data_IF_323024118474
#
_entry.id   IF_323024118474
#
_cell.length_a   1.000
_cell.length_b   1.000
_cell.length_c   1.000
_cell.angle_alpha   90.00
_cell.angle_beta   90.00
_cell.angle_gamma   90.00
#
_symmetry.space_group_name_H-M   'P 1'
#
loop_
_entity.id
_entity.type
_entity.pdbx_description
1 polymer ?
#
# COMPACT_ATOMS: atom_id res chain seq x y z
N UNK A 1 18.62 27.87 33.34
CA UNK A 1 17.52 27.13 32.91
C UNK A 1 17.21 27.54 31.68
N UNK A 2 16.98 26.66 30.39
CA UNK A 2 16.61 26.81 29.27
C UNK A 2 16.81 25.68 28.78
N UNK A 3 16.14 24.48 28.68
CA UNK A 3 15.51 22.78 28.16
C UNK A 3 16.12 23.21 26.99
N UNK A 4 17.00 22.13 26.21
CA UNK A 4 17.02 21.49 24.78
C UNK A 4 15.92 20.99 24.38
N UNK A 5 15.79 22.28 23.66
CA UNK A 5 14.75 21.98 22.18
C UNK A 5 15.44 21.27 21.34
N UNK A 6 16.44 20.25 21.58
CA UNK A 6 16.63 19.34 20.42
C UNK A 6 15.75 17.90 20.32
N UNK A 7 14.98 18.00 20.38
CA UNK A 7 13.67 16.68 20.39
C UNK A 7 13.24 15.69 19.01
N UNK A 8 14.21 15.58 18.43
CA UNK A 8 13.56 14.55 17.31
C UNK A 8 12.83 14.72 16.20
N UNK A 9 12.94 16.42 15.59
CA UNK A 9 12.76 16.19 14.05
C UNK A 9 13.44 15.07 13.41
N UNK A 10 13.41 13.69 13.30
CA UNK A 10 14.41 12.91 12.45
C UNK A 10 13.50 13.31 11.00
N UNK A 11 14.00 14.48 10.16
CA UNK A 11 14.38 15.07 9.27
C UNK A 11 14.11 13.38 8.64
N UNK A 12 13.51 12.67 8.43
CA UNK A 12 13.16 11.50 7.37
C UNK A 12 13.30 12.36 5.93
N UNK A 13 14.58 12.39 5.27
CA UNK A 13 14.73 12.57 4.21
C UNK A 13 13.73 11.99 3.42
N UNK A 14 12.83 12.41 2.60
CA UNK A 14 11.96 11.79 1.00
C UNK A 14 12.60 10.67 0.74
N UNK A 15 12.28 9.46 1.63
CA UNK A 15 12.09 8.23 1.07
C UNK A 15 11.03 7.43 1.18
N UNK A 16 9.95 7.68 1.95
CA UNK A 16 8.71 7.66 1.48
C UNK A 16 7.75 8.71 1.27
N UNK A 17 6.76 8.32 0.28
CA UNK A 17 5.69 9.19 -0.55
C UNK A 17 4.35 8.37 0.22
N UNK A 18 3.40 9.47 0.62
CA UNK A 18 2.06 9.13 0.95
C UNK A 18 1.51 9.03 -0.03
N UNK A 19 0.49 8.15 -0.60
CA UNK A 19 -0.08 7.90 -2.21
C UNK A 19 -1.72 8.33 -1.68
N UNK A 20 -2.08 9.64 -2.18
CA UNK A 20 -3.92 9.35 -1.87
C UNK A 20 -4.48 8.39 -2.02
N UNK A 21 -5.24 7.54 -1.57
CA UNK A 21 -6.34 6.73 -1.74
C UNK A 21 -7.73 7.42 -1.88
N UNK A 22 -8.16 8.01 -3.00
CA UNK A 22 -9.20 8.38 -3.45
C UNK A 22 -10.14 7.15 -4.04
N UNK A 23 -11.34 7.56 -3.07
CA UNK A 23 -12.50 6.37 -3.66
C UNK A 23 -13.36 6.96 -4.40
N UNK A 24 -13.36 5.68 -5.35
CA UNK A 24 -14.02 6.22 -6.86
C UNK A 24 -15.25 5.61 -6.70
N UNK A 25 -15.62 4.37 -6.50
CA UNK A 25 -16.72 3.48 -5.75
C UNK A 25 -16.60 2.87 -4.73
N UNK A 26 -17.91 2.12 -4.28
CA UNK A 26 -18.07 1.62 -3.44
C UNK A 26 -16.82 0.20 -3.04
N UNK A 27 -15.80 0.17 -2.09
CA UNK A 27 -14.73 -0.71 -1.97
C UNK A 27 -13.43 -0.77 -3.14
N UNK A 28 -13.72 0.60 -4.05
CA UNK A 28 -12.64 0.69 -5.20
C UNK A 28 -12.17 2.05 -4.42
N UNK A 29 -10.62 2.62 -4.67
CA UNK A 29 -9.99 3.42 -3.86
C UNK A 29 -8.76 3.03 -5.52
N UNK A 30 -8.15 4.51 -5.62
CA UNK A 30 -7.47 4.42 -6.49
C UNK A 30 -5.83 6.02 -5.85
N UNK A 31 -5.32 4.94 -6.38
CA UNK A 31 -4.08 5.67 -5.61
C UNK A 31 -3.12 6.31 -7.16
N UNK A 32 -3.09 7.72 -7.31
CA UNK A 32 -2.29 7.92 -8.82
C UNK A 32 -0.76 8.04 -8.38
N UNK A 33 0.28 7.65 -9.22
CA UNK A 33 1.37 8.15 -9.17
C UNK A 33 2.26 8.95 -9.63
N UNK A 34 3.35 9.82 -9.07
CA UNK A 34 3.80 10.87 -9.97
C UNK A 34 4.21 10.99 -10.92
N UNK A 35 4.76 9.80 -10.72
CA UNK A 35 6.21 9.53 -11.72
C UNK A 35 6.24 7.93 -12.11
N UNK A 36 6.10 7.39 -13.44
CA UNK A 36 6.30 6.44 -14.09
C UNK A 36 7.40 5.55 -13.23
N UNK A 37 8.80 6.11 -12.98
CA UNK A 37 9.52 6.10 -12.58
C UNK A 37 9.70 5.07 -11.23
N UNK A 38 8.79 5.46 -10.40
CA UNK A 38 8.12 5.14 -9.37
C UNK A 38 7.73 3.80 -9.00
N UNK A 39 7.15 3.56 -10.13
CA UNK A 39 7.51 1.73 -10.22
C UNK A 39 8.38 0.93 -9.64
N UNK A 40 9.47 1.29 -10.46
CA UNK A 40 10.58 0.38 -10.51
C UNK A 40 11.53 0.84 -9.19
N UNK A 41 11.49 2.46 -8.93
CA UNK A 41 12.66 3.01 -7.78
C UNK A 41 12.04 2.39 -6.50
N UNK A 42 10.51 2.65 -6.33
CA UNK A 42 10.14 2.46 -4.72
C UNK A 42 9.43 0.84 -4.74
N UNK A 43 9.57 0.28 -3.60
CA UNK A 43 8.68 -0.71 -3.04
C UNK A 43 7.13 0.37 -2.37
N UNK A 44 5.91 -0.82 -2.54
CA UNK A 44 4.89 -0.02 -2.11
C UNK A 44 4.66 -0.84 -0.81
N UNK A 45 4.19 0.30 0.35
CA UNK A 45 3.27 -0.70 1.16
C UNK A 45 1.85 -0.56 1.70
N UNK A 46 0.90 -0.94 1.88
CA UNK A 46 0.16 -1.04 2.24
C UNK A 46 -0.03 -1.10 3.80
N UNK A 47 -0.56 0.04 4.61
CA UNK A 47 -0.53 -0.40 5.87
C UNK A 47 -2.19 0.19 6.58
N UNK A 48 -2.71 -1.03 7.03
CA UNK A 48 -4.53 -1.08 7.33
C UNK A 48 -4.65 -1.14 8.25
N UNK A 49 -5.51 -0.72 8.81
CA UNK A 49 -6.54 -0.63 10.23
C UNK A 49 -7.80 -1.14 10.18
N UNK A 50 -7.88 -2.39 11.04
CA UNK A 50 -9.66 -2.33 11.37
C UNK A 50 -9.70 -2.67 12.42
N UNK A 51 -11.63 -2.62 12.82
CA UNK A 51 -12.06 -3.17 13.98
C UNK A 51 -11.82 -4.91 13.90
N UNK A 52 -11.12 -5.50 13.62
CA UNK A 52 -11.02 -6.72 13.72
C UNK A 52 -10.14 -7.42 14.37
N UNK A 53 -9.70 -8.55 14.77
CA UNK A 53 -8.85 -9.35 15.27
C UNK A 53 -7.38 -9.38 14.27
N UNK A 54 -6.10 -9.20 14.45
CA UNK A 54 -5.15 -9.40 13.57
C UNK A 54 -4.88 -10.38 12.99
N UNK A 55 -5.17 -11.54 13.14
CA UNK A 55 -4.79 -13.09 12.74
C UNK A 55 -6.06 -12.71 10.95
N UNK A 56 -7.29 -12.30 11.65
CA UNK A 56 -8.15 -12.37 10.53
C UNK A 56 -7.88 -10.99 9.58
N UNK A 57 -7.34 -10.21 10.04
CA UNK A 57 -6.74 -9.27 9.03
C UNK A 57 -5.30 -9.94 8.11
N UNK A 58 -4.71 -10.68 8.68
CA UNK A 58 -3.44 -11.07 8.06
C UNK A 58 -3.89 -11.70 7.26
N UNK A 59 -5.26 -12.98 7.44
CA UNK A 59 -5.67 -13.64 6.49
C UNK A 59 -6.66 -13.97 6.05
N UNK A 60 -7.64 -12.63 6.01
CA UNK A 60 -8.60 -12.53 4.79
C UNK A 60 -8.27 -11.58 3.95
N UNK A 61 -8.11 -10.06 4.38
CA UNK A 61 -7.15 -9.00 4.10
C UNK A 61 -6.50 -9.12 2.73
N UNK A 62 -5.22 -10.00 2.48
CA UNK A 62 -4.81 -10.35 1.48
C UNK A 62 -5.31 -11.11 0.49
N UNK A 63 -6.67 -11.89 0.39
CA UNK A 63 -7.86 -12.81 -0.43
C UNK A 63 -8.36 -11.95 -0.28
N UNK A 64 -8.88 -10.33 -0.19
CA UNK A 64 -10.21 -9.97 -0.49
C UNK A 64 -9.41 -9.22 -1.15
N UNK A 65 -8.30 -8.12 -0.97
CA UNK A 65 -7.93 -7.32 -1.53
C UNK A 65 -7.32 -7.45 -3.03
N UNK A 66 -8.07 -6.84 -3.96
CA UNK A 66 -7.44 -6.62 -5.48
C UNK A 66 -6.19 -5.62 -5.69
N UNK A 67 -5.14 -5.43 -5.87
CA UNK A 67 -4.89 -4.64 -6.43
C UNK A 67 -3.94 -4.56 -8.21
N UNK A 68 -4.39 -3.78 -8.86
CA UNK A 68 -4.47 -4.20 -10.45
C UNK A 68 -4.07 -2.58 -10.78
N UNK A 69 -3.56 -2.33 -11.96
CA UNK A 69 -3.66 -1.22 -12.90
C UNK A 69 -5.37 -1.24 -13.01
N UNK A 70 -5.36 0.25 -13.32
CA UNK A 70 -7.30 0.88 -12.98
C UNK A 70 -7.70 0.62 -14.42
N UNK A 71 -7.16 -0.11 -15.13
CA UNK A 71 -7.54 -0.54 -16.78
C UNK A 71 -8.11 -2.11 -16.80
N UNK A 72 -7.27 -2.42 -15.78
CA UNK A 72 -7.49 -4.07 -15.68
C UNK A 72 -8.33 -4.23 -14.38
N UNK A 73 -8.69 -3.59 -13.85
CA UNK A 73 -9.16 -4.19 -12.30
C UNK A 73 -10.80 -4.45 -12.22
N UNK A 74 -11.55 -3.96 -12.82
CA UNK A 74 -12.27 -4.62 -13.43
C UNK A 74 -12.62 -6.05 -14.25
N UNK A 75 -11.53 -6.38 -14.95
CA UNK A 75 -12.01 -8.00 -15.74
C UNK A 75 -11.46 -8.33 -14.37
N UNK A 76 -10.48 -8.25 -13.04
CA UNK A 76 -9.94 -8.84 -12.04
C UNK A 76 -10.94 -9.35 -11.57
N UNK A 77 -11.76 -7.87 -11.18
CA UNK A 77 -13.13 -8.79 -9.94
C UNK A 77 -14.45 -9.36 -11.17
N UNK A 78 -14.71 -8.91 -12.18
CA UNK A 78 -15.17 -10.01 -13.20
C UNK A 78 -15.28 -11.60 -13.02
N UNK A 79 -13.49 -11.64 -13.25
CA UNK A 79 -13.08 -12.70 -14.33
C UNK A 79 -12.73 -13.32 -12.72
N UNK A 80 -13.00 -13.10 -11.76
CA UNK A 80 -12.08 -13.22 -10.26
C UNK A 80 -11.16 -13.98 -10.46
N UNK A 81 -9.94 -13.15 -11.21
CA UNK A 81 -8.84 -13.54 -11.28
C UNK A 81 -7.67 -12.49 -10.52
N UNK A 82 -6.89 -13.33 -9.91
CA UNK A 82 -5.81 -12.67 -9.05
C UNK A 82 -5.01 -11.20 -9.31
N UNK A 83 -4.73 -10.17 -8.62
CA UNK A 83 -4.14 -9.21 -8.36
C UNK A 83 -2.70 -9.10 -8.24
N UNK A 84 -2.35 -8.07 -8.11
CA UNK A 84 -0.97 -8.04 -7.55
C UNK A 84 -1.35 -8.51 -5.90
N UNK A 85 0.04 -9.57 -5.39
CA UNK A 85 0.39 -10.09 -4.42
C UNK A 85 0.57 -9.48 -3.40
N UNK A 86 0.00 -9.63 -2.24
CA UNK A 86 0.41 -8.62 -0.87
C UNK A 86 1.04 -9.51 0.13
N UNK A 87 2.10 -9.28 1.09
CA UNK A 87 3.13 -9.88 1.51
C UNK A 87 3.04 -8.95 3.03
N UNK A 88 2.30 -10.02 3.97
CA UNK A 88 2.51 -9.09 5.48
C UNK A 88 3.79 -9.09 5.98
N UNK A 89 3.70 -7.85 6.66
CA UNK A 89 5.58 -7.24 6.48
C UNK A 89 5.29 -7.58 8.72
N UNK A 90 6.27 -8.29 8.88
CA UNK A 90 6.25 -8.51 10.55
C UNK A 90 6.49 -7.49 11.49
N UNK A 91 6.73 -6.41 10.99
CA UNK A 91 7.07 -4.71 11.87
C UNK A 91 7.03 -3.82 10.12
N UNK A 92 6.58 -2.51 10.75
CA UNK A 92 6.52 -1.19 10.11
C UNK A 92 7.82 -1.04 9.32
N UNK A 93 7.52 -0.64 8.28
CA UNK A 93 9.15 -0.20 7.43
C UNK A 93 9.18 1.06 8.39
N UNK A 94 10.74 1.30 8.52
CA UNK A 94 11.59 2.47 9.35
C UNK A 94 11.29 3.79 8.79
N UNK A 95 10.83 3.97 7.46
CA UNK A 95 10.77 4.83 6.44
C UNK A 95 9.30 5.47 6.37
N UNK A 96 8.25 4.62 7.36
CA UNK A 96 6.89 5.41 7.23
C UNK A 96 6.67 5.27 9.16
N UNK A 97 5.80 6.51 9.59
CA UNK A 97 5.48 6.97 10.91
C UNK A 97 5.13 5.37 11.02
N UNK A 98 5.16 4.80 12.20
CA UNK A 98 4.42 3.87 13.38
C UNK A 98 3.01 4.14 13.63
N UNK A 99 1.98 3.42 13.13
CA UNK A 99 0.75 3.56 13.44
C UNK A 99 0.34 2.24 14.40
N UNK A 100 -0.28 2.39 15.75
CA UNK A 100 -0.49 1.38 16.68
C UNK A 100 -1.35 0.70 16.02
N UNK A 101 -1.29 -0.77 15.80
CA UNK A 101 -3.04 -1.23 15.61
C UNK A 101 -2.75 -1.45 13.99
N UNK A 102 -1.94 -0.68 12.93
CA UNK A 102 -2.09 -0.79 11.91
C UNK A 102 -0.87 -2.36 11.66
N UNK A 103 -1.60 -3.17 10.65
CA UNK A 103 -1.13 -4.30 10.01
C UNK A 103 -0.31 -3.94 8.74
N UNK A 104 0.77 -4.12 8.22
CA UNK A 104 1.41 -3.97 7.09
C UNK A 104 1.88 -4.49 5.84
N UNK A 105 1.24 -4.57 4.67
CA UNK A 105 1.60 -4.99 3.43
C UNK A 105 2.28 -4.75 2.63
N UNK A 106 3.64 -5.88 1.83
CA UNK A 106 4.20 -5.02 0.54
C UNK A 106 3.43 -5.64 -0.59
N UNK A 107 3.02 -4.90 -1.80
CA UNK A 107 2.87 -5.32 -2.91
C UNK A 107 4.36 -5.97 -3.01
N UNK A 108 3.98 -7.45 -3.91
CA UNK A 108 4.75 -7.95 -4.48
C UNK A 108 4.89 -7.55 -5.96
N UNK A 109 6.41 -7.26 -6.37
CA UNK A 109 6.77 -7.09 -7.82
C UNK A 109 7.09 -8.25 -7.93
N UNK A 110 6.29 -8.39 -9.33
CA UNK A 110 6.23 -9.58 -10.23
C UNK A 110 5.13 -10.08 -11.13
N UNK A 111 5.15 -10.70 -11.76
CA UNK A 111 4.88 -11.26 -13.07
C UNK A 111 4.13 -10.21 -14.16
N UNK A 112 3.43 -10.51 -14.95
CA UNK A 112 2.50 -9.93 -16.27
C UNK A 112 1.83 -8.41 -15.72
N UNK A 113 1.52 -8.65 -14.94
CA UNK A 113 0.51 -7.82 -14.00
C UNK A 113 1.15 -6.38 -13.69
N UNK A 114 2.52 -6.81 -12.85
CA UNK A 114 3.33 -5.81 -12.18
C UNK A 114 4.28 -4.71 -13.93
N UNK A 115 4.49 -5.44 -14.66
CA UNK A 115 4.73 -5.16 -15.75
C UNK A 115 3.91 -4.27 -16.34
N UNK A 116 2.61 -4.20 -16.30
CA UNK A 116 1.45 -3.39 -16.86
C UNK A 116 1.56 -1.94 -16.00
N UNK A 117 1.37 -2.18 -14.57
CA UNK A 117 2.05 -1.65 -13.40
C UNK A 117 2.47 -0.48 -14.01
N UNK A 118 3.98 -0.55 -14.52
CA UNK A 118 5.12 0.11 -14.46
C UNK A 118 4.70 0.88 -15.87
N UNK A 119 3.45 0.64 -17.17
CA UNK A 119 3.50 1.73 -17.65
C UNK A 119 1.96 2.23 -17.71
N UNK A 120 1.65 1.97 -16.20
CA UNK A 120 0.09 2.64 -15.63
C UNK A 120 1.02 3.83 -14.43
N UNK A 121 0.13 4.91 -14.78
CA UNK A 121 0.06 5.66 -13.78
C UNK A 121 -1.01 5.88 -12.74
N UNK A 122 -1.43 4.88 -11.78
CA UNK A 122 -2.53 4.71 -10.89
C UNK A 122 -2.95 3.07 -10.81
N UNK A 123 -2.90 2.79 -9.85
CA UNK A 123 -3.33 1.96 -8.88
C UNK A 123 -4.53 1.89 -8.62
N UNK A 124 -5.30 0.55 -8.65
CA UNK A 124 -6.99 0.43 -8.40
C UNK A 124 -6.88 -0.66 -7.47
N UNK A 125 -7.22 -0.36 -6.32
CA UNK A 125 -7.08 -1.08 -5.23
C UNK A 125 -8.98 -1.75 -4.69
N UNK A 126 -9.27 -2.79 -4.99
CA UNK A 126 -10.26 -2.77 -4.84
C UNK A 126 -10.70 -4.34 -3.61
N UNK A 127 -11.87 -3.88 -3.10
CA UNK A 127 -11.98 -4.27 -1.31
C UNK A 127 -12.95 -5.64 -1.94
N UNK A 128 -13.31 -6.85 -2.12
CA UNK A 128 -14.26 -7.57 -2.23
C UNK A 128 -15.24 -7.54 -1.13
N UNK A 129 -14.74 -7.61 0.48
CA UNK A 129 -15.63 -7.71 1.51
C UNK A 129 -15.13 -6.78 2.44
N UNK A 130 -15.96 -6.37 3.14
CA UNK A 130 -16.23 -5.23 4.38
C UNK A 130 -15.68 -5.80 6.08
N UNK A 131 -14.65 -4.52 6.11
CA UNK A 131 -14.02 -4.45 7.04
C UNK A 131 -14.36 -3.31 8.07
N UNK A 132 -15.55 -3.69 9.27
CA UNK A 132 -15.59 -2.27 10.19
C UNK A 132 -14.36 -1.43 10.64
N UNK A 133 -14.70 0.02 10.31
CA UNK A 133 -13.65 0.87 10.80
C UNK A 133 -12.33 0.78 10.11
N UNK A 134 -12.19 -0.01 8.61
CA UNK A 134 -11.66 -0.04 7.82
C UNK A 134 -10.86 1.61 7.56
N UNK A 135 -9.29 1.33 7.92
CA UNK A 135 -8.66 2.64 7.59
C UNK A 135 -7.45 2.01 6.86
N UNK A 136 -6.87 3.11 5.25
CA UNK A 136 -6.11 2.42 4.84
C UNK A 136 -5.36 3.60 4.61
N UNK A 137 -3.90 3.27 4.62
CA UNK A 137 -2.67 4.20 4.05
C UNK A 137 -1.71 3.97 2.86
N UNK A 138 -1.28 4.36 1.61
CA UNK A 138 -0.53 3.46 0.70
C UNK A 138 0.65 4.44 0.40
N UNK A 139 1.81 3.65 1.07
CA UNK A 139 3.20 4.14 0.90
C UNK A 139 3.80 4.13 -0.73
N UNK A 140 4.68 4.82 -0.85
CA UNK A 140 5.32 4.15 -1.85
C UNK A 140 6.61 4.71 -0.75
N UNK A 141 7.95 3.52 -0.71
CA UNK A 141 8.56 3.36 -0.24
C UNK A 141 10.52 3.53 -1.11
N UNK A 142 11.10 4.32 -1.29
CA UNK A 142 12.48 4.19 -1.86
C UNK A 142 13.17 2.83 -1.23
N UNK A 143 13.37 2.10 -2.49
CA UNK A 143 14.48 1.09 -2.56
C UNK A 143 15.80 1.27 -2.58
N UNK A 144 15.91 1.58 -1.72
CA UNK A 144 17.60 1.29 -1.47
C UNK A 144 18.35 -0.05 -1.36
N UNK A 145 17.82 -0.47 -3.08
CA UNK A 145 18.37 -1.57 -3.03
C UNK A 145 20.25 -1.19 -3.26
N UNK A 146 20.58 -1.05 -1.83
CA UNK A 146 22.51 -1.27 -1.88
C UNK A 146 22.85 -2.46 -3.07
N UNK A 147 23.81 -1.94 -3.64
CA UNK A 147 24.26 -2.91 -4.74
C UNK A 147 25.08 -3.62 -4.58
#
# INVERSE_FOLDING_TARGET
MLLLRQGLSVVLEDNAIQLTLVERSHGLNVATVQDAKMMRDFGFVLAVRADVAAEVLLTHFPAQMKIAPVTRIRDLVQLQLPGIGLRTMPAAPRQIPYHAGYTYFELEKGGDLWKQMEKSSAFALHLAGEFPGLDMEFWAIRSHTDR
#
